data_IF_663462585253
#
_entry.id   IF_663462585253
#
_cell.length_a   1.000
_cell.length_b   1.000
_cell.length_c   1.000
_cell.angle_alpha   90.00
_cell.angle_beta   90.00
_cell.angle_gamma   90.00
#
_symmetry.space_group_name_H-M   'P 1'
#
loop_
_entity.id
_entity.type
_entity.pdbx_description
1 polymer ?
#
# COMPACT_ATOMS: atom_id res chain seq x y z
N UNK A 1 -19.01 -2.95 34.42
CA UNK A 1 -19.82 -2.00 33.26
C UNK A 1 -18.91 -2.42 32.37
N UNK A 2 -19.02 -3.39 31.41
CA UNK A 2 -18.96 -3.50 30.43
C UNK A 2 -17.86 -3.13 29.38
N UNK A 3 -16.92 -3.16 28.63
CA UNK A 3 -16.35 -2.13 27.43
C UNK A 3 -16.52 -2.86 26.30
N UNK A 4 -17.61 -1.86 25.85
CA UNK A 4 -18.11 -2.07 24.14
C UNK A 4 -16.72 -2.06 23.15
N UNK A 5 -17.51 -3.44 22.89
CA UNK A 5 -16.80 -3.93 21.41
C UNK A 5 -16.48 -3.20 20.61
N UNK A 6 -15.19 -3.24 20.06
CA UNK A 6 -14.98 -2.44 18.45
C UNK A 6 -15.64 -2.95 17.65
N UNK A 7 -17.09 -2.09 16.91
CA UNK A 7 -17.75 -2.34 15.85
C UNK A 7 -16.26 -2.11 14.87
N UNK A 8 -16.35 -3.52 14.36
CA UNK A 8 -15.22 -3.65 12.86
C UNK A 8 -16.36 -3.06 11.88
N UNK A 9 -15.96 -1.78 11.11
CA UNK A 9 -16.77 -0.98 10.34
C UNK A 9 -16.97 -2.56 9.54
N UNK A 10 -17.72 -2.99 9.12
CA UNK A 10 -17.38 -4.36 8.03
C UNK A 10 -17.62 -3.38 6.80
N UNK A 11 -16.96 -3.49 5.77
CA UNK A 11 -16.71 -2.46 4.34
C UNK A 11 -18.14 -2.48 3.81
N UNK A 12 -18.83 -1.43 3.42
CA UNK A 12 -20.00 -1.16 2.47
C UNK A 12 -19.53 -2.19 1.43
N UNK A 13 -20.47 -3.19 1.28
CA UNK A 13 -20.29 -4.23 -0.29
C UNK A 13 -20.48 -3.20 -1.55
N UNK A 14 -19.46 -2.69 -2.17
CA UNK A 14 -19.78 -2.18 -3.49
C UNK A 14 -20.14 -2.77 -4.58
N UNK A 15 -21.22 -3.82 -4.33
CA UNK A 15 -21.64 -4.91 -5.07
C UNK A 15 -23.04 -4.34 -4.88
N UNK A 16 -23.46 -4.03 -3.61
CA UNK A 16 -24.89 -3.92 -3.19
C UNK A 16 -25.57 -2.16 -3.74
N UNK A 17 -24.43 -1.75 -4.12
CA UNK A 17 -24.86 -0.07 -4.69
C UNK A 17 -25.24 -0.03 -6.05
N UNK A 18 -25.24 -1.25 -6.61
CA UNK A 18 -26.15 -1.20 -8.23
C UNK A 18 -25.04 0.11 -8.97
N UNK A 19 -24.10 0.28 -8.66
CA UNK A 19 -22.75 1.07 -9.63
C UNK A 19 -21.91 0.41 -10.19
N UNK A 20 -21.90 0.39 -11.35
CA UNK A 20 -20.96 -0.06 -12.00
C UNK A 20 -20.26 0.73 -13.16
N UNK A 21 -18.77 0.47 -12.90
CA UNK A 21 -17.98 1.04 -13.73
C UNK A 21 -17.45 -0.17 -15.15
N UNK A 22 -17.20 0.51 -15.76
CA UNK A 22 -17.08 -0.34 -17.13
C UNK A 22 -17.98 -1.27 -17.94
N UNK A 23 -17.42 -2.33 -18.43
CA UNK A 23 -18.41 -3.10 -19.04
C UNK A 23 -17.77 -4.22 -19.03
N UNK A 24 -16.72 -4.79 -18.15
CA UNK A 24 -16.28 -5.82 -17.88
C UNK A 24 -16.95 -6.87 -16.55
N UNK A 25 -16.76 -7.95 -16.73
CA UNK A 25 -16.94 -8.65 -15.17
C UNK A 25 -16.26 -8.04 -14.00
N UNK A 26 -16.66 -7.96 -12.85
CA UNK A 26 -15.46 -7.59 -12.02
C UNK A 26 -14.98 -9.33 -11.60
N UNK A 27 -14.14 -9.92 -10.59
CA UNK A 27 -13.74 -10.93 -10.66
C UNK A 27 -14.80 -11.34 -9.12
N UNK A 28 -14.11 -12.09 -8.69
CA UNK A 28 -14.84 -13.34 -7.17
C UNK A 28 -15.44 -11.99 -6.40
N UNK A 29 -14.16 -11.92 -6.08
CA UNK A 29 -14.19 -10.43 -4.61
C UNK A 29 -14.25 -9.12 -4.83
N UNK A 30 -13.82 -8.88 -6.24
CA UNK A 30 -14.16 -7.37 -7.05
C UNK A 30 -13.05 -6.65 -5.93
N UNK A 31 -11.98 -7.52 -5.88
CA UNK A 31 -10.73 -6.92 -5.43
C UNK A 31 -9.03 -7.15 -6.45
N UNK A 32 -8.17 -6.15 -5.89
CA UNK A 32 -7.22 -6.61 -7.03
C UNK A 32 -6.69 -8.27 -6.55
N UNK A 33 -6.83 -8.59 -4.99
CA UNK A 33 -6.29 -10.36 -5.15
C UNK A 33 -7.51 -11.20 -5.70
N UNK A 34 -8.11 -10.80 -6.53
CA UNK A 34 -8.58 -11.65 -7.73
C UNK A 34 -7.53 -11.92 -8.98
N UNK A 35 -6.36 -11.49 -8.70
CA UNK A 35 -5.00 -11.65 -9.52
C UNK A 35 -4.33 -12.77 -8.76
N UNK A 36 -4.61 -14.14 -9.22
CA UNK A 36 -3.88 -15.08 -8.04
C UNK A 36 -2.53 -14.81 -7.73
N UNK A 37 -1.95 -15.18 -6.19
CA UNK A 37 -1.00 -14.32 -6.10
C UNK A 37 -0.71 -12.85 -5.28
N UNK A 38 -1.49 -12.12 -5.78
CA UNK A 38 -1.74 -10.67 -5.22
C UNK A 38 -2.46 -10.62 -3.57
N UNK A 39 -1.42 -10.16 -2.69
CA UNK A 39 -1.93 -9.87 -1.56
C UNK A 39 -1.52 -8.67 -1.18
N UNK A 40 -2.02 -8.10 0.09
CA UNK A 40 -2.61 -6.80 0.40
C UNK A 40 -2.76 -7.13 2.51
N UNK A 41 -1.58 -5.94 2.76
CA UNK A 41 -1.71 -5.94 4.03
C UNK A 41 -1.61 -4.32 4.50
N UNK A 42 -1.93 -4.48 5.70
CA UNK A 42 -1.87 -2.87 6.35
C UNK A 42 -1.45 -2.51 7.68
N UNK A 43 -0.85 -1.63 7.92
CA UNK A 43 -0.49 -1.62 9.18
C UNK A 43 -1.20 -0.42 10.01
N UNK A 44 -2.09 0.18 10.58
CA UNK A 44 -3.20 0.77 10.80
C UNK A 44 -2.72 1.79 12.45
N UNK A 45 -2.40 3.22 12.40
CA UNK A 45 -2.34 3.92 13.17
C UNK A 45 -2.87 5.22 13.54
N UNK A 46 -3.80 4.87 14.57
CA UNK A 46 -5.04 5.26 15.13
C UNK A 46 -5.70 6.02 16.71
N UNK A 47 -4.84 6.41 17.29
CA UNK A 47 -4.65 6.99 18.55
C UNK A 47 -4.02 8.46 18.61
N UNK A 48 -5.71 9.11 18.51
CA UNK A 48 -5.60 10.46 18.87
C UNK A 48 -6.05 11.32 17.89
N UNK A 49 -4.57 12.48 17.49
CA UNK A 49 -4.65 13.04 16.30
C UNK A 49 -3.38 12.17 14.91
N UNK A 50 -2.93 11.12 15.67
CA UNK A 50 -2.10 10.14 15.02
C UNK A 50 -2.93 9.45 14.08
N UNK A 51 -3.69 9.30 12.70
CA UNK A 51 -4.49 9.04 11.76
C UNK A 51 -3.43 8.46 10.45
N UNK A 52 -3.05 7.64 10.43
CA UNK A 52 -1.94 6.75 9.08
C UNK A 52 -1.76 5.84 9.48
N UNK A 53 -0.90 5.49 8.66
CA UNK A 53 -0.09 3.73 8.08
C UNK A 53 0.48 3.49 7.39
N UNK A 54 0.58 2.21 7.47
CA UNK A 54 1.50 1.66 5.70
C UNK A 54 0.43 0.79 5.77
N UNK A 55 0.88 0.64 4.15
CA UNK A 55 -0.33 -0.53 3.29
C UNK A 55 0.89 -0.87 2.02
N UNK A 56 0.91 -2.43 2.39
CA UNK A 56 1.95 -3.37 1.79
C UNK A 56 0.93 -4.20 0.49
N UNK A 57 1.48 -3.87 -0.62
CA UNK A 57 0.90 -5.27 -2.05
C UNK A 57 2.11 -5.78 -2.28
N UNK A 58 1.96 -7.30 -2.09
CA UNK A 58 2.84 -7.99 -2.75
C UNK A 58 2.36 -8.63 -4.07
N UNK A 59 3.08 -8.71 -5.12
CA UNK A 59 2.59 -8.95 -6.66
C UNK A 59 2.22 -10.25 -6.72
N UNK A 60 2.91 -11.01 -5.69
CA UNK A 60 3.10 -12.86 -5.84
C UNK A 60 3.86 -13.49 -4.36
N UNK A 61 3.55 -14.59 -4.34
CA UNK A 61 4.40 -14.73 -3.30
C UNK A 61 6.07 -14.98 -3.55
N UNK A 62 6.42 -15.08 -4.70
CA UNK A 62 7.88 -15.58 -4.50
C UNK A 62 8.82 -14.50 -4.46
N UNK A 63 10.29 -14.40 -4.89
CA UNK A 63 11.12 -13.56 -4.60
C UNK A 63 10.92 -12.39 -5.92
N UNK A 64 10.32 -11.13 -5.73
CA UNK A 64 10.00 -10.28 -6.98
C UNK A 64 11.14 -9.34 -7.47
N UNK A 65 12.13 -9.95 -6.74
CA UNK A 65 14.01 -9.48 -7.09
C UNK A 65 13.84 -9.48 -8.18
N UNK A 66 14.26 -11.17 -7.90
CA UNK A 66 14.26 -12.26 -9.17
C UNK A 66 13.35 -12.96 -10.21
N UNK A 67 12.09 -12.97 -9.71
CA UNK A 67 11.17 -12.87 -10.65
C UNK A 67 10.26 -11.70 -10.70
N UNK A 68 10.89 -10.41 -11.32
CA UNK A 68 10.21 -9.12 -11.46
C UNK A 68 8.87 -9.54 -12.53
N UNK A 69 7.90 -8.86 -12.04
CA UNK A 69 6.86 -8.64 -12.98
C UNK A 69 6.59 -7.53 -13.66
N UNK A 70 5.94 -7.63 -15.14
CA UNK A 70 5.64 -6.38 -15.29
C UNK A 70 5.36 -5.21 -15.30
N UNK A 71 5.29 -3.81 -15.11
CA UNK A 71 4.81 -2.34 -14.36
C UNK A 71 4.78 -1.22 -15.51
N UNK A 72 4.00 -0.78 -15.04
CA UNK A 72 3.59 0.56 -15.65
C UNK A 72 3.62 1.64 -14.88
N UNK A 73 4.07 2.88 -15.13
CA UNK A 73 3.80 4.21 -14.08
C UNK A 73 3.11 5.26 -15.30
N UNK A 74 2.34 6.03 -14.33
CA UNK A 74 1.77 7.20 -14.83
C UNK A 74 1.60 8.17 -13.85
N UNK A 75 2.10 9.26 -14.15
CA UNK A 75 2.51 10.51 -13.21
C UNK A 75 1.06 11.74 -13.59
N UNK A 76 -0.27 11.31 -12.93
CA UNK A 76 -1.14 12.36 -13.11
C UNK A 76 -1.31 13.64 -12.94
N UNK A 77 -0.27 14.34 -10.88
CA UNK A 77 0.64 15.26 -11.19
C UNK A 77 1.93 14.95 -10.41
N UNK A 78 2.80 16.31 -10.44
CA UNK A 78 4.15 15.80 -10.14
C UNK A 78 4.47 16.82 -8.82
N UNK A 79 3.20 16.73 -7.82
CA UNK A 79 3.19 17.26 -6.04
C UNK A 79 3.60 16.05 -5.29
N UNK A 80 3.33 14.93 -5.98
CA UNK A 80 3.70 13.73 -5.38
C UNK A 80 4.95 13.77 -5.02
N UNK A 81 5.55 12.59 -4.48
CA UNK A 81 7.05 12.29 -3.89
C UNK A 81 7.00 10.67 -4.03
N UNK A 82 6.41 10.29 -4.96
CA UNK A 82 6.56 8.76 -4.99
C UNK A 82 8.26 8.48 -5.75
N UNK A 83 8.59 7.00 -4.73
CA UNK A 83 9.59 6.23 -5.22
C UNK A 83 9.83 5.79 -6.06
N UNK A 84 11.11 5.02 -6.77
CA UNK A 84 11.23 3.81 -8.14
C UNK A 84 10.13 4.27 -9.28
N UNK A 85 9.54 5.02 -9.20
CA UNK A 85 9.06 4.82 -10.57
C UNK A 85 10.04 5.06 -12.06
N UNK A 86 11.03 5.64 -11.55
CA UNK A 86 12.38 6.04 -12.70
C UNK A 86 12.66 4.63 -13.55
N UNK A 87 12.93 3.87 -12.62
CA UNK A 87 13.50 2.22 -13.18
C UNK A 87 11.71 1.48 -13.74
N UNK A 88 10.61 1.93 -13.25
CA UNK A 88 9.54 1.17 -13.61
C UNK A 88 9.35 1.86 -15.52
N UNK A 89 9.83 2.92 -15.43
CA UNK A 89 9.93 3.69 -16.31
C UNK A 89 10.47 3.46 -17.65
N UNK A 90 11.57 3.29 -17.34
CA UNK A 90 12.81 2.70 -18.31
C UNK A 90 12.54 1.39 -18.41
N UNK A 91 12.46 0.48 -17.41
CA UNK A 91 12.60 -0.91 -17.56
C UNK A 91 11.25 -1.73 -17.90
N UNK A 92 10.51 -1.21 -17.61
CA UNK A 92 8.52 -1.08 -17.96
C UNK A 92 8.69 -3.07 -16.65
N UNK A 93 9.82 -3.03 -15.20
CA UNK A 93 9.67 -3.81 -14.28
C UNK A 93 9.33 -3.62 -12.85
N UNK A 94 8.69 -4.24 -12.02
CA UNK A 94 8.74 -4.29 -10.56
C UNK A 94 9.81 -5.15 -9.98
N UNK A 95 10.43 -4.83 -8.95
CA UNK A 95 11.45 -5.94 -8.33
C UNK A 95 11.51 -5.53 -6.84
N UNK A 96 10.39 -4.90 -5.83
CA UNK A 96 9.92 -4.74 -4.69
C UNK A 96 8.30 -5.26 -4.84
N UNK A 97 8.14 -5.33 -3.27
CA UNK A 97 6.52 -5.02 -2.97
C UNK A 97 6.01 -3.32 -3.43
N UNK A 98 4.83 -3.16 -3.53
CA UNK A 98 4.61 -1.73 -3.16
C UNK A 98 3.99 -0.80 -2.33
N UNK A 99 5.04 -0.44 -1.63
CA UNK A 99 4.39 0.23 -0.64
C UNK A 99 3.99 1.41 -0.47
N UNK A 100 2.61 1.58 0.10
CA UNK A 100 1.75 3.01 0.30
C UNK A 100 1.79 3.60 1.80
N UNK A 101 1.93 5.15 1.90
CA UNK A 101 2.44 5.56 3.04
C UNK A 101 1.80 6.90 2.95
N UNK A 102 1.53 7.76 3.92
CA UNK A 102 1.85 9.42 4.12
C UNK A 102 3.23 10.04 3.71
N UNK A 103 3.07 11.68 2.89
CA UNK A 103 3.56 12.33 2.38
C UNK A 103 5.06 12.45 2.83
N UNK A 104 4.93 12.61 4.36
CA UNK A 104 6.23 12.96 4.97
C UNK A 104 7.10 11.16 5.29
N UNK A 105 6.26 10.86 5.11
CA UNK A 105 6.97 9.49 5.54
C UNK A 105 7.28 8.16 4.22
N UNK A 106 7.83 8.75 3.22
CA UNK A 106 8.06 8.06 2.44
C UNK A 106 9.72 7.51 2.33
N UNK A 107 10.49 8.51 3.22
CA UNK A 107 11.60 7.99 3.06
C UNK A 107 12.02 7.28 4.30
N UNK A 108 11.18 7.09 5.32
CA UNK A 108 11.33 6.55 6.11
C UNK A 108 10.52 4.72 5.69
N UNK A 109 9.64 4.78 4.83
CA UNK A 109 9.41 3.57 4.65
C UNK A 109 10.25 2.63 3.28
N UNK A 110 10.52 3.88 2.86
CA UNK A 110 11.62 3.16 1.75
C UNK A 110 13.20 2.83 2.04
N UNK A 111 13.75 3.15 3.32
CA UNK A 111 14.37 2.50 4.07
C UNK A 111 14.08 1.49 4.45
N UNK A 112 13.19 1.19 5.33
CA UNK A 112 12.60 -0.07 5.77
C UNK A 112 12.20 -0.80 4.61
N UNK A 113 11.79 -0.39 3.48
CA UNK A 113 11.79 -1.57 2.62
C UNK A 113 13.11 -2.09 1.79
N UNK A 114 13.85 -1.36 1.46
CA UNK A 114 15.55 -1.38 1.27
C UNK A 114 15.88 -2.66 2.27
N UNK A 115 15.97 -2.63 3.15
CA UNK A 115 15.94 -3.16 4.48
C UNK A 115 15.71 -4.76 4.02
N UNK A 116 14.26 -4.63 4.42
CA UNK A 116 13.20 -5.76 3.71
C UNK A 116 13.84 -6.49 2.10
N UNK A 117 14.51 -5.52 1.56
CA UNK A 117 15.04 -6.40 0.43
C UNK A 117 16.26 -6.94 0.78
N UNK A 118 17.67 -6.30 1.09
CA UNK A 118 18.38 -6.82 1.26
C UNK A 118 18.24 -8.11 2.43
N UNK A 119 17.73 -8.17 3.39
CA UNK A 119 17.42 -9.25 4.17
C UNK A 119 17.46 -10.74 3.88
N UNK A 120 16.72 -10.95 2.40
CA UNK A 120 16.32 -11.68 1.59
C UNK A 120 16.75 -12.22 0.58
N UNK A 121 17.88 -11.12 0.22
CA UNK A 121 18.75 -11.14 -1.12
C UNK A 121 19.72 -10.84 -0.80
N UNK A 122 20.46 -11.49 -0.62
CA UNK A 122 22.19 -11.46 -0.10
C UNK A 122 23.02 -11.39 -1.40
N UNK A 123 22.52 -10.97 -2.69
CA UNK A 123 23.38 -11.02 -3.13
C UNK A 123 23.16 -9.60 -3.90
N UNK A 124 21.94 -8.77 -3.70
CA UNK A 124 21.87 -6.94 -3.85
C UNK A 124 23.20 -6.61 -3.43
N UNK A 125 23.76 -5.72 -3.91
CA UNK A 125 24.89 -4.91 -4.18
C UNK A 125 26.20 -5.94 -3.74
N UNK A 126 26.38 -7.06 -4.07
CA UNK A 126 27.41 -8.14 -3.75
C UNK A 126 27.47 -8.57 -5.25
N UNK A 127 26.57 -9.31 -5.87
CA UNK A 127 26.37 -9.83 -7.49
C UNK A 127 25.71 -9.72 -8.30
N UNK A 128 25.05 -8.86 -7.63
CA UNK A 128 24.13 -8.03 -8.41
C UNK A 128 23.67 -6.58 -8.44
N UNK A 129 22.70 -5.62 -8.74
CA UNK A 129 22.39 -4.24 -9.21
C UNK A 129 21.81 -4.19 -7.72
N UNK A 130 21.93 -2.70 -7.38
CA UNK A 130 20.91 -2.23 -6.01
C UNK A 130 19.52 -2.34 -6.20
N UNK A 131 18.60 -2.14 -5.75
CA UNK A 131 17.34 -2.55 -5.66
C UNK A 131 16.74 -1.19 -5.80
N UNK A 132 15.44 -1.17 -6.35
CA UNK A 132 14.62 -0.10 -6.56
C UNK A 132 13.43 -0.10 -6.22
N UNK A 133 13.16 0.69 -4.48
CA UNK A 133 12.31 0.23 -3.87
C UNK A 133 10.66 1.18 -4.56
N UNK A 134 9.73 0.86 -4.41
CA UNK A 134 8.68 1.89 -5.16
C UNK A 134 7.65 1.90 -3.60
N UNK A 135 7.66 3.20 -3.36
CA UNK A 135 6.83 3.55 -2.03
C UNK A 135 5.69 5.05 -2.73
N UNK A 136 4.67 4.27 -2.79
CA UNK A 136 3.58 5.16 -3.04
C UNK A 136 3.32 6.60 -2.04
N UNK A 137 2.71 7.71 -2.02
CA UNK A 137 2.15 8.52 -0.99
C UNK A 137 0.67 9.00 -1.24
N UNK A 138 0.15 9.83 -0.57
CA UNK A 138 -0.98 10.64 -0.35
C UNK A 138 -1.11 11.09 1.06
N UNK A 139 -1.27 12.71 1.07
CA UNK A 139 -0.65 13.10 1.86
C UNK A 139 -2.50 12.93 2.63
N UNK A 140 -2.27 12.94 3.79
CA UNK A 140 -2.92 12.58 5.22
C UNK A 140 -2.89 14.26 6.08
N UNK A 141 -2.59 14.97 5.80
CA UNK A 141 -2.21 16.53 6.20
C UNK A 141 -3.66 16.65 7.38
N UNK A 142 -4.38 16.94 6.50
CA UNK A 142 -5.99 17.41 7.03
C UNK A 142 -6.64 16.63 8.18
N UNK A 143 -6.70 15.01 8.60
CA UNK A 143 -6.64 14.07 9.91
C UNK A 143 -5.67 14.03 10.06
N UNK A 144 -4.67 14.03 9.70
CA UNK A 144 -3.22 13.51 10.54
C UNK A 144 -2.34 14.35 11.36
N UNK A 145 -1.64 14.25 13.01
CA UNK A 145 -0.54 14.90 12.88
C UNK A 145 1.04 14.53 12.03
N UNK A 146 0.96 14.73 10.85
CA UNK A 146 1.58 14.20 9.59
C UNK A 146 3.02 15.09 9.77
N UNK A 147 3.39 15.70 11.33
CA UNK A 147 4.90 16.30 11.02
C UNK A 147 5.28 15.71 12.31
N UNK A 148 3.94 14.89 13.15
CA UNK A 148 4.76 13.78 14.07
C UNK A 148 5.69 12.80 13.66
N UNK A 149 6.02 12.13 12.41
CA UNK A 149 6.49 11.65 11.77
C UNK A 149 6.03 10.15 12.30
N UNK A 150 4.79 9.79 12.54
CA UNK A 150 4.86 9.03 13.01
C UNK A 150 4.99 7.33 12.89
N UNK A 151 4.85 6.70 11.22
CA UNK A 151 5.46 6.02 10.81
C UNK A 151 7.03 5.42 10.96
N UNK A 152 7.54 4.20 11.52
CA UNK A 152 8.62 3.76 11.73
C UNK A 152 8.27 2.11 10.91
N UNK A 153 10.30 1.77 11.02
CA UNK A 153 10.38 0.57 10.09
C UNK A 153 9.66 -0.44 10.42
N UNK A 154 8.79 -0.65 11.87
CA UNK A 154 8.17 -1.92 12.42
C UNK A 154 6.82 -1.62 12.03
N UNK A 155 6.01 -0.30 11.56
CA UNK A 155 5.01 -0.29 10.82
C UNK A 155 4.99 -0.83 9.91
N UNK A 156 6.52 -0.80 8.36
CA UNK A 156 6.23 -1.50 7.32
C UNK A 156 6.29 -3.06 7.41
N UNK A 157 7.42 -3.63 8.57
CA UNK A 157 7.28 -4.65 8.82
C UNK A 157 6.06 -5.43 9.19
N UNK A 158 5.12 -4.87 10.02
CA UNK A 158 3.81 -5.36 10.42
C UNK A 158 2.90 -5.25 9.25
N UNK A 159 3.03 -4.26 8.34
CA UNK A 159 2.35 -4.22 7.57
C UNK A 159 2.63 -5.13 6.09
N UNK A 160 3.84 -5.42 5.86
CA UNK A 160 4.40 -6.96 4.76
C UNK A 160 4.16 -7.93 5.68
N UNK A 161 4.13 -8.18 7.13
CA UNK A 161 3.43 -9.54 7.64
C UNK A 161 1.64 -9.45 7.45
N UNK A 162 0.97 -8.60 7.65
CA UNK A 162 -0.43 -8.77 7.52
C UNK A 162 -0.83 -9.36 6.07
N UNK A 163 -0.10 -9.47 4.72
CA UNK A 163 -0.73 -9.10 3.75
C UNK A 163 -1.28 -10.27 3.33
N UNK A 164 -2.46 -10.84 3.00
CA UNK A 164 -3.26 -11.71 2.60
C UNK A 164 -4.57 -11.23 1.39
N UNK A 165 -4.86 -12.44 1.03
CA UNK A 165 -5.60 -11.77 -0.04
C UNK A 165 -7.44 -11.62 0.75
N UNK A 166 -7.44 -11.92 1.36
CA UNK A 166 -8.89 -11.34 1.57
C UNK A 166 -8.48 -10.15 2.69
N UNK A 167 -8.35 -9.37 2.38
CA UNK A 167 -7.54 -7.41 3.40
C UNK A 167 -8.84 -7.04 3.29
N UNK A 168 -8.63 -6.04 4.17
CA UNK A 168 -9.73 -4.65 4.51
C UNK A 168 -9.42 -3.77 3.48
N UNK A 169 -10.60 -2.94 3.67
CA UNK A 169 -10.20 -1.58 2.65
C UNK A 169 -11.57 -0.60 4.07
N UNK A 170 -11.33 0.57 3.04
CA UNK A 170 -11.53 1.77 4.25
C UNK A 170 -10.65 2.41 4.39
N UNK A 171 -10.23 2.94 5.91
CA UNK A 171 -10.02 3.61 6.57
C UNK A 171 -9.14 2.81 7.65
N UNK A 172 -8.06 1.86 6.93
CA UNK A 172 -6.78 1.18 7.26
C UNK A 172 -5.50 1.97 6.43
N UNK A 173 -4.90 1.26 7.58
CA UNK A 173 -3.17 1.51 6.64
C UNK A 173 -2.81 2.62 6.54
N UNK A 174 -2.13 3.01 4.91
CA UNK A 174 -2.08 3.98 4.27
C UNK A 174 -3.42 4.84 3.79
N UNK A 175 -4.48 4.15 3.81
CA UNK A 175 -5.84 5.13 3.72
C UNK A 175 -6.39 5.70 5.13
N UNK A 176 -5.90 5.38 6.27
CA UNK A 176 -6.48 5.94 7.43
C UNK A 176 -6.63 7.60 7.84
N UNK A 177 -5.81 8.52 6.93
CA UNK A 177 -6.06 9.81 7.41
C UNK A 177 -6.14 10.65 5.80
N UNK A 178 -6.72 9.78 5.09
CA UNK A 178 -6.62 10.53 3.85
C UNK A 178 -8.20 11.02 3.03
N UNK A 179 -8.09 12.01 2.35
CA UNK A 179 -9.14 12.51 2.06
C UNK A 179 -9.07 12.26 0.53
N UNK A 180 -10.66 12.30 -0.06
CA UNK A 180 -10.59 12.32 -1.49
C UNK A 180 -11.78 13.27 -1.76
N UNK A 181 -12.23 14.50 -2.70
CA UNK A 181 -13.08 15.04 -3.03
C UNK A 181 -13.65 15.95 -1.58
N UNK A 182 -12.52 15.89 -0.61
CA UNK A 182 -13.72 16.50 0.48
C UNK A 182 -14.17 15.64 1.64
N UNK A 183 -14.11 14.34 1.19
CA UNK A 183 -15.03 13.53 1.72
C UNK A 183 -14.17 12.26 2.71
N UNK A 184 -14.32 12.02 3.42
CA UNK A 184 -13.18 10.90 4.20
C UNK A 184 -12.94 10.04 2.81
N UNK A 185 -11.75 9.91 3.00
CA UNK A 185 -11.44 8.65 1.67
C UNK A 185 -10.56 7.57 2.51
N UNK A 186 -10.14 6.32 1.77
CA UNK A 186 -9.49 5.18 2.47
C UNK A 186 -8.86 4.55 0.82
N UNK A 187 -8.46 3.23 1.24
CA UNK A 187 -8.33 2.15 0.63
C UNK A 187 -9.22 1.51 -0.03
N UNK A 188 -9.58 1.23 -1.44
CA UNK A 188 -10.16 0.83 -2.22
C UNK A 188 -9.19 -0.28 -3.13
N UNK A 189 -10.05 -0.95 -3.65
CA UNK A 189 -9.39 -1.79 -4.61
C UNK A 189 -10.92 -2.35 -5.54
N UNK A 190 -10.66 -2.90 -7.06
CA UNK A 190 -11.47 -3.41 -7.71
C UNK A 190 -10.74 -4.49 -8.79
N UNK A 191 -11.87 -5.09 -9.10
CA UNK A 191 -11.17 -5.94 -9.97
C UNK A 191 -11.91 -5.97 -11.36
N UNK A 192 -11.48 -6.03 -12.98
CA UNK A 192 -12.70 -6.25 -14.23
C UNK A 192 -11.81 -7.10 -15.32
#
# INVERSE_FOLDING_TARGET
MESNNGEVFMGIDKNEWGFRVGHLPHGERNKISDVPGVTVGHCTLADGDIQTGVTALLPHPGDVFHDKVLAACHVINGFGKTTGLVQIDELGTLETPILFTNTLSVGTVETALVKYMLERNPDICETTGSVNPVVCECNDCGLNDIRGLHVTEAHVAAALADCKADFAEGAVGAGRGMRCHGLKGGIGSASR
#
